data_IF_363867069434
#
_entry.id   IF_363867069434
#
_cell.length_a   1.000
_cell.length_b   1.000
_cell.length_c   1.000
_cell.angle_alpha   90.00
_cell.angle_beta   90.00
_cell.angle_gamma   90.00
#
_symmetry.space_group_name_H-M   'P 1'
#
loop_
_entity.id
_entity.type
_entity.pdbx_description
1 polymer ?
#
# COMPACT_ATOMS: atom_id res chain seq x y z
N UNK A 1 84.07 196.49 98.28
CA UNK A 1 84.90 197.76 97.90
C UNK A 1 84.58 197.68 96.21
N UNK A 2 84.30 197.12 95.74
CA UNK A 2 84.04 197.19 93.81
C UNK A 2 82.73 197.95 93.68
N UNK A 3 82.14 198.25 94.37
CA UNK A 3 80.71 198.68 94.05
C UNK A 3 80.24 200.09 94.07
N UNK A 4 80.99 200.64 94.56
CA UNK A 4 81.44 202.59 94.06
C UNK A 4 81.84 203.27 93.07
N UNK A 5 82.76 202.65 92.68
CA UNK A 5 83.18 202.86 91.03
C UNK A 5 82.40 202.47 90.10
N UNK A 6 81.94 201.59 89.73
CA UNK A 6 81.03 201.15 88.83
C UNK A 6 79.45 202.16 89.10
N UNK A 7 79.35 203.36 89.79
CA UNK A 7 78.04 204.18 89.32
C UNK A 7 78.32 205.06 88.41
N UNK A 8 79.45 205.70 87.96
CA UNK A 8 80.10 206.30 86.91
C UNK A 8 80.26 206.36 85.58
N UNK A 9 79.37 204.90 85.23
CA UNK A 9 79.65 204.53 83.49
C UNK A 9 78.35 203.84 83.12
N UNK A 10 77.77 204.27 82.66
CA UNK A 10 76.65 203.82 82.06
C UNK A 10 76.71 202.89 80.82
N UNK A 11 77.97 202.91 79.79
CA UNK A 11 78.26 202.35 78.79
C UNK A 11 78.80 200.57 79.19
N UNK A 12 79.66 200.76 80.42
CA UNK A 12 80.25 199.69 80.96
C UNK A 12 78.64 198.68 81.30
N UNK A 13 78.30 198.84 81.77
CA UNK A 13 76.62 198.11 82.37
C UNK A 13 75.98 197.47 81.06
N UNK A 14 75.73 198.57 80.67
CA UNK A 14 75.14 198.30 79.08
C UNK A 14 76.11 196.83 77.88
N UNK A 15 77.11 197.27 78.04
CA UNK A 15 77.84 195.86 77.84
C UNK A 15 77.93 194.79 78.62
N UNK A 16 78.22 194.70 79.91
CA UNK A 16 77.66 193.83 80.46
C UNK A 16 76.61 192.96 80.31
N UNK A 17 75.88 193.66 80.37
CA UNK A 17 73.86 193.10 80.41
C UNK A 17 74.39 192.58 78.81
N UNK A 18 75.32 192.96 77.70
CA UNK A 18 75.26 192.19 76.11
C UNK A 18 75.58 190.74 76.25
N UNK A 19 77.10 190.66 77.47
CA UNK A 19 78.29 189.82 77.48
C UNK A 19 77.42 189.00 77.97
N UNK A 20 76.32 189.09 79.37
CA UNK A 20 75.46 188.32 80.03
C UNK A 20 74.37 187.80 79.20
N UNK A 21 73.73 188.52 78.00
CA UNK A 21 72.68 188.09 76.97
C UNK A 21 73.55 187.17 76.16
N UNK A 22 74.69 187.28 75.54
CA UNK A 22 75.09 186.68 74.47
C UNK A 22 75.86 185.61 75.22
N UNK A 23 76.46 185.32 76.49
CA UNK A 23 76.19 184.31 77.14
C UNK A 23 75.62 182.86 77.12
N UNK A 24 74.19 184.00 77.53
CA UNK A 24 73.10 182.83 77.37
C UNK A 24 72.79 182.47 76.05
N UNK A 25 72.98 183.35 75.32
CA UNK A 25 72.66 182.54 73.64
C UNK A 25 73.66 181.76 73.77
N UNK A 26 74.47 181.76 73.60
CA UNK A 26 75.92 180.77 73.59
C UNK A 26 75.61 179.38 74.19
N UNK A 27 74.81 179.27 75.67
CA UNK A 27 74.82 177.81 76.49
C UNK A 27 73.29 177.75 75.60
N UNK A 28 72.81 178.59 74.92
CA UNK A 28 71.40 178.09 74.58
C UNK A 28 71.59 177.41 72.90
N UNK A 29 72.20 178.01 71.96
CA UNK A 29 73.10 177.21 70.89
C UNK A 29 73.91 175.68 71.48
N UNK A 30 74.59 176.25 72.17
CA UNK A 30 75.58 174.66 72.85
C UNK A 30 74.15 173.57 73.28
N UNK A 31 73.55 174.22 74.17
CA UNK A 31 72.06 172.92 74.17
C UNK A 31 71.36 172.37 72.86
N UNK A 32 71.03 173.39 71.78
CA UNK A 32 70.45 173.15 70.75
C UNK A 32 71.44 172.38 70.08
N UNK A 33 72.79 172.49 70.12
CA UNK A 33 74.01 172.00 69.31
C UNK A 33 74.38 170.40 69.60
N UNK A 34 73.54 170.26 71.13
CA UNK A 34 73.98 169.11 72.40
C UNK A 34 72.57 168.11 71.31
N UNK A 35 71.46 169.27 71.51
CA UNK A 35 69.78 167.98 70.33
C UNK A 35 69.81 167.94 69.41
N UNK A 36 70.65 168.44 68.77
CA UNK A 36 71.19 168.44 67.26
C UNK A 36 71.79 167.00 67.07
N UNK A 37 73.13 167.21 67.74
CA UNK A 37 73.85 165.87 67.97
C UNK A 37 73.12 164.70 68.42
N UNK A 38 72.78 164.71 69.17
CA UNK A 38 71.36 163.72 69.67
C UNK A 38 70.81 162.94 68.63
N UNK A 39 70.57 164.12 67.88
CA UNK A 39 69.16 164.06 66.92
C UNK A 39 70.26 162.97 65.69
N UNK A 40 70.95 163.70 65.15
CA UNK A 40 71.95 162.96 64.41
C UNK A 40 72.52 161.47 64.69
N UNK A 41 72.82 161.06 66.14
CA UNK A 41 72.97 159.78 66.88
C UNK A 41 71.82 159.33 66.70
N UNK A 42 70.50 159.44 66.86
CA UNK A 42 69.51 158.85 66.42
C UNK A 42 69.19 158.21 65.15
N UNK A 43 69.57 159.47 64.10
CA UNK A 43 69.29 158.79 62.54
C UNK A 43 70.12 158.38 62.26
N UNK A 44 71.46 158.32 62.80
CA UNK A 44 72.56 157.11 62.41
C UNK A 44 72.25 155.61 62.76
N UNK A 45 71.76 155.56 64.45
CA UNK A 45 71.41 154.52 65.01
C UNK A 45 70.17 153.93 63.75
N UNK A 46 69.00 154.52 63.32
CA UNK A 46 67.98 154.31 62.66
C UNK A 46 68.40 153.99 60.87
N UNK A 47 69.60 154.72 60.27
CA UNK A 47 69.97 154.29 58.93
C UNK A 47 70.42 153.00 59.18
N UNK A 48 71.49 152.71 60.21
CA UNK A 48 72.13 151.04 60.89
C UNK A 48 71.06 150.22 60.67
N UNK A 49 70.08 150.50 61.24
CA UNK A 49 69.08 149.83 61.41
C UNK A 49 67.91 149.30 60.12
N UNK A 50 68.10 150.34 59.57
CA UNK A 50 67.05 150.02 57.84
C UNK A 50 68.18 149.38 57.03
N UNK A 51 69.74 149.63 57.01
CA UNK A 51 70.72 148.94 56.62
C UNK A 51 70.54 147.63 56.87
N UNK A 52 70.88 147.06 58.19
CA UNK A 52 70.24 145.87 58.46
C UNK A 52 69.11 145.11 58.36
N UNK A 53 67.70 146.22 57.78
CA UNK A 53 66.58 145.31 57.85
C UNK A 53 66.56 145.14 56.09
N UNK A 54 67.44 146.10 55.22
CA UNK A 54 67.35 145.87 53.70
C UNK A 54 68.46 145.11 53.71
N UNK A 55 69.39 144.34 54.18
CA UNK A 55 70.12 143.24 53.70
C UNK A 55 69.07 142.04 54.39
N UNK A 56 68.26 142.10 55.72
CA UNK A 56 67.16 140.82 55.92
C UNK A 56 66.79 140.71 54.89
N UNK A 57 66.34 141.97 54.58
CA UNK A 57 64.78 142.09 53.05
C UNK A 57 65.43 141.24 51.57
N UNK A 58 67.18 141.13 51.92
CA UNK A 58 67.58 141.03 50.19
C UNK A 58 68.18 139.35 50.21
N UNK A 59 67.99 139.15 51.31
CA UNK A 59 68.59 137.41 51.83
C UNK A 59 67.08 136.99 51.76
N UNK A 60 66.31 137.28 51.99
CA UNK A 60 64.76 136.72 52.31
C UNK A 60 64.45 136.56 50.65
N UNK A 61 64.63 138.07 49.96
CA UNK A 61 63.92 137.65 48.62
C UNK A 61 64.91 137.01 47.50
N UNK A 62 66.13 136.83 48.32
CA UNK A 62 66.93 135.92 47.73
C UNK A 62 66.54 134.40 47.66
N UNK A 63 66.27 133.60 48.86
CA UNK A 63 65.98 133.02 49.24
C UNK A 63 64.14 132.64 48.41
N UNK A 64 63.68 133.52 48.77
CA UNK A 64 61.77 133.31 48.03
C UNK A 64 62.47 133.12 46.87
N UNK A 65 63.25 134.11 45.77
CA UNK A 65 63.38 132.97 44.28
C UNK A 65 63.84 131.74 44.54
N UNK A 66 64.93 131.37 44.97
CA UNK A 66 65.47 130.17 45.08
C UNK A 66 64.15 129.01 45.08
N UNK A 67 63.18 128.82 46.16
CA UNK A 67 62.48 128.20 46.33
C UNK A 67 61.20 128.31 44.85
N UNK A 68 61.05 129.59 44.78
CA UNK A 68 60.16 129.97 43.57
C UNK A 68 60.52 129.36 42.01
N UNK A 69 62.05 129.00 41.85
CA UNK A 69 63.29 127.83 41.16
C UNK A 69 62.94 126.78 41.39
N UNK A 70 62.87 125.93 42.62
CA UNK A 70 62.20 124.62 43.49
C UNK A 70 61.36 123.97 42.86
N UNK A 71 60.40 125.37 43.20
CA UNK A 71 58.80 124.93 42.62
C UNK A 71 58.41 124.66 41.26
N UNK A 72 59.57 125.91 40.73
CA UNK A 72 59.08 125.57 38.89
C UNK A 72 59.82 124.28 37.93
N UNK A 73 61.04 123.73 39.10
CA UNK A 73 61.28 122.46 38.62
C UNK A 73 60.55 121.06 39.03
N UNK A 74 60.13 121.60 40.45
CA UNK A 74 59.21 120.01 40.63
C UNK A 74 57.98 120.47 40.37
N UNK A 75 57.46 121.52 39.56
CA UNK A 75 55.98 121.20 38.85
C UNK A 75 56.12 121.01 37.26
N UNK A 76 57.48 121.18 36.71
CA UNK A 76 57.67 120.80 35.37
C UNK A 76 57.76 119.42 35.40
N UNK A 77 58.61 117.92 36.60
CA UNK A 77 58.49 117.08 36.97
C UNK A 77 57.25 116.54 36.86
N UNK A 78 56.14 117.01 37.96
CA UNK A 78 54.58 116.71 37.94
C UNK A 78 54.01 116.60 36.45
N UNK A 79 54.41 117.42 35.84
CA UNK A 79 53.76 117.25 34.61
C UNK A 79 54.22 116.71 33.90
N UNK A 80 55.82 116.38 33.60
CA UNK A 80 56.12 115.22 32.86
C UNK A 80 55.54 114.30 33.45
N UNK A 81 55.77 113.67 34.51
CA UNK A 81 54.84 112.53 35.05
C UNK A 81 53.21 112.15 34.71
N UNK A 82 52.18 113.15 34.91
CA UNK A 82 51.00 113.07 34.39
C UNK A 82 51.27 112.44 33.10
N UNK A 83 51.84 113.18 32.29
CA UNK A 83 51.72 112.57 30.77
C UNK A 83 52.39 111.38 30.78
N UNK A 84 53.33 111.34 31.55
CA UNK A 84 53.40 109.21 31.11
C UNK A 84 52.40 108.51 32.24
N UNK A 85 51.64 109.19 32.89
CA UNK A 85 50.70 108.48 33.64
C UNK A 85 49.47 107.96 32.16
N UNK A 86 49.16 109.84 32.19
CA UNK A 86 48.46 109.45 30.87
C UNK A 86 48.43 108.96 29.79
N UNK A 87 49.96 108.50 29.07
CA UNK A 87 50.00 107.76 28.08
C UNK A 87 50.14 106.52 28.45
N UNK A 88 50.33 106.05 29.66
CA UNK A 88 50.42 104.33 30.56
C UNK A 88 48.76 104.04 30.52
N UNK A 89 47.89 104.65 30.95
CA UNK A 89 46.08 104.54 31.14
C UNK A 89 45.70 104.48 29.51
N UNK A 90 46.43 105.44 28.60
CA UNK A 90 46.07 104.99 26.92
C UNK A 90 46.16 103.41 26.78
N UNK A 91 47.59 103.50 26.73
CA UNK A 91 47.79 101.96 26.47
C UNK A 91 47.43 100.81 26.83
N UNK A 92 46.71 100.97 28.59
CA UNK A 92 45.68 99.86 29.48
C UNK A 92 44.31 99.91 28.70
N UNK A 93 44.05 100.79 28.74
CA UNK A 93 42.70 101.20 27.59
C UNK A 93 42.69 99.99 26.04
N UNK A 94 43.68 100.53 25.51
CA UNK A 94 43.97 99.36 24.15
C UNK A 94 44.25 98.01 24.70
N UNK A 95 44.95 98.04 25.25
CA UNK A 95 45.04 96.42 25.78
C UNK A 95 43.58 95.86 26.15
N UNK A 96 43.02 96.76 27.55
CA UNK A 96 41.73 96.04 27.53
C UNK A 96 40.44 95.89 26.81
N UNK A 97 40.94 96.72 25.65
CA UNK A 97 39.76 96.75 24.26
C UNK A 97 40.19 95.44 23.60
N UNK A 98 41.51 95.38 23.29
CA UNK A 98 42.09 93.80 22.44
C UNK A 98 41.61 92.37 23.27
N UNK A 99 41.90 92.43 24.70
CA UNK A 99 41.22 91.10 25.62
C UNK A 99 39.97 90.93 25.73
N UNK A 100 39.36 92.43 25.79
CA UNK A 100 37.81 91.79 25.46
C UNK A 100 37.02 90.99 24.46
N UNK A 101 37.96 91.78 23.27
CA UNK A 101 37.19 91.57 21.47
C UNK A 101 37.90 90.01 21.69
N UNK A 102 39.21 89.79 22.10
CA UNK A 102 39.71 88.39 22.19
C UNK A 102 38.77 87.31 22.75
N UNK A 103 38.63 87.58 24.03
CA UNK A 103 37.39 87.13 25.35
C UNK A 103 35.90 86.72 24.64
N UNK A 104 35.53 87.69 23.65
CA UNK A 104 34.57 87.61 22.77
C UNK A 104 34.73 86.26 21.43
N UNK A 105 35.84 86.30 20.58
CA UNK A 105 35.97 85.74 19.55
C UNK A 105 35.98 84.26 20.60
N UNK A 106 36.95 83.80 21.69
CA UNK A 106 36.94 82.95 22.81
C UNK A 106 35.61 82.41 22.99
N UNK A 107 34.47 83.18 23.50
CA UNK A 107 33.33 82.52 23.90
C UNK A 107 32.54 82.11 22.77
N UNK A 108 32.56 82.82 21.62
CA UNK A 108 31.72 82.55 20.20
C UNK A 108 32.52 81.03 19.66
N UNK A 109 34.15 81.09 20.14
CA UNK A 109 34.29 79.24 19.74
C UNK A 109 33.89 78.15 20.72
N UNK A 110 33.87 79.12 21.71
CA UNK A 110 32.96 77.75 22.75
C UNK A 110 31.67 77.59 22.57
N UNK A 111 30.91 78.31 22.11
CA UNK A 111 29.64 77.94 21.67
C UNK A 111 29.52 76.99 20.41
N UNK A 112 30.40 77.31 19.85
CA UNK A 112 30.32 76.46 18.96
C UNK A 112 31.12 75.26 18.27
N UNK A 113 31.84 75.54 19.77
CA UNK A 113 32.23 73.82 20.14
C UNK A 113 31.18 72.70 20.95
N UNK A 114 30.26 73.50 21.70
CA UNK A 114 29.43 73.30 22.51
C UNK A 114 28.11 72.53 21.64
N UNK A 115 27.71 73.31 20.70
CA UNK A 115 26.72 73.13 19.41
C UNK A 115 27.17 71.58 18.64
N UNK A 116 29.04 71.54 18.67
CA UNK A 116 29.50 70.36 17.39
C UNK A 116 29.12 69.32 18.77
N UNK A 117 29.43 69.35 19.74
CA UNK A 117 29.37 68.11 21.02
C UNK A 117 27.69 67.57 21.09
N UNK A 118 26.63 68.68 20.74
CA UNK A 118 25.00 68.33 20.64
C UNK A 118 25.23 67.56 19.77
N UNK A 119 25.44 68.32 18.27
CA UNK A 119 25.12 67.07 17.13
C UNK A 119 25.91 66.12 17.71
N UNK A 120 27.33 65.82 17.61
CA UNK A 120 27.75 64.35 18.16
C UNK A 120 27.03 63.37 18.97
N UNK A 121 26.17 63.87 20.04
CA UNK A 121 25.61 62.88 20.97
C UNK A 121 24.70 62.66 20.57
N UNK A 122 23.90 63.50 19.72
CA UNK A 122 22.71 62.97 18.92
C UNK A 122 22.90 62.03 17.44
N UNK A 123 23.91 62.16 17.46
CA UNK A 123 24.75 61.10 16.24
C UNK A 123 24.58 59.84 16.84
N UNK A 124 25.45 59.79 17.88
CA UNK A 124 25.82 58.51 18.53
C UNK A 124 24.74 58.27 19.33
N UNK A 125 23.51 58.72 19.77
CA UNK A 125 22.41 58.54 20.61
C UNK A 125 21.52 57.34 18.99
N UNK A 126 21.53 58.08 17.67
CA UNK A 126 21.26 57.83 16.65
C UNK A 126 21.44 56.08 16.14
N UNK A 127 22.98 56.70 16.32
CA UNK A 127 23.50 55.19 15.88
C UNK A 127 23.72 53.73 16.96
N UNK A 128 23.31 54.25 18.13
CA UNK A 128 23.28 53.18 18.92
C UNK A 128 21.56 52.24 18.85
N UNK A 129 20.94 53.26 18.76
CA UNK A 129 19.37 52.97 18.32
C UNK A 129 19.27 51.90 17.20
N UNK A 130 20.29 52.27 15.84
CA UNK A 130 20.21 51.63 14.64
C UNK A 130 21.18 50.07 15.06
N UNK A 131 21.93 50.53 16.10
CA UNK A 131 22.45 49.11 16.57
C UNK A 131 21.82 48.24 17.06
N UNK A 132 21.20 48.54 17.79
CA UNK A 132 20.01 47.59 18.80
C UNK A 132 18.72 47.26 18.03
N UNK A 133 18.09 47.99 16.84
CA UNK A 133 17.52 47.43 15.83
C UNK A 133 17.99 46.15 15.05
N UNK A 134 18.88 46.56 14.38
CA UNK A 134 20.18 45.87 13.75
C UNK A 134 20.08 43.90 14.48
N UNK A 135 20.84 44.30 16.15
CA UNK A 135 20.86 43.19 17.10
C UNK A 135 19.78 42.02 16.93
N UNK A 136 18.25 42.91 17.20
CA UNK A 136 16.54 42.42 17.56
C UNK A 136 16.66 42.09 16.01
N UNK A 137 17.00 42.40 14.69
CA UNK A 137 16.92 41.70 13.68
C UNK A 137 17.77 40.53 13.53
N UNK A 138 19.50 40.68 13.55
CA UNK A 138 20.08 39.35 13.96
C UNK A 138 19.53 38.40 14.52
N UNK A 139 19.32 38.39 16.01
CA UNK A 139 18.86 37.65 16.27
C UNK A 139 17.11 36.87 16.22
N UNK A 140 16.37 37.69 15.44
CA UNK A 140 14.85 37.55 14.94
C UNK A 140 15.89 36.10 13.58
N UNK A 141 16.39 36.52 12.34
CA UNK A 141 17.16 35.62 11.58
C UNK A 141 17.73 34.55 12.50
N UNK A 142 18.45 34.84 13.73
CA UNK A 142 18.95 33.26 13.92
C UNK A 142 18.10 32.23 14.36
N UNK A 143 16.69 32.85 15.01
CA UNK A 143 15.64 31.96 15.50
C UNK A 143 15.01 31.38 14.53
N UNK A 144 14.88 32.03 12.93
CA UNK A 144 14.30 31.64 11.64
C UNK A 144 14.76 30.73 11.54
N UNK A 145 16.21 30.81 11.83
CA UNK A 145 16.91 29.65 11.27
C UNK A 145 16.93 27.67 11.69
N UNK A 146 17.15 28.71 13.11
CA UNK A 146 16.95 27.04 14.18
C UNK A 146 16.15 26.85 13.85
N UNK A 147 14.58 27.14 13.14
CA UNK A 147 13.25 26.77 13.18
C UNK A 147 13.55 25.91 12.12
N UNK A 148 13.87 26.49 10.72
CA UNK A 148 14.05 25.80 9.20
C UNK A 148 15.18 24.64 9.36
N UNK A 149 16.23 24.96 10.09
CA UNK A 149 17.15 23.75 10.60
C UNK A 149 16.34 22.64 10.77
N UNK A 150 15.59 22.50 12.19
CA UNK A 150 14.92 21.59 12.31
C UNK A 150 13.59 21.16 11.90
N UNK A 151 13.01 21.79 10.94
CA UNK A 151 12.03 21.58 9.93
C UNK A 151 12.56 20.60 8.76
N UNK A 152 14.20 21.02 8.52
CA UNK A 152 14.86 20.14 7.64
C UNK A 152 14.63 18.79 7.94
N UNK A 153 15.62 18.69 8.86
CA UNK A 153 15.67 17.48 10.29
C UNK A 153 14.50 16.87 9.99
N UNK A 154 13.23 17.13 10.90
CA UNK A 154 12.04 16.42 10.07
C UNK A 154 11.98 15.81 8.96
N UNK A 155 11.83 16.52 7.84
CA UNK A 155 11.67 16.07 6.71
C UNK A 155 12.02 15.10 6.35
N UNK A 156 13.61 15.13 6.49
CA UNK A 156 14.87 14.39 5.92
C UNK A 156 14.47 12.38 6.71
N UNK A 157 13.86 13.14 8.25
CA UNK A 157 13.64 11.57 8.74
C UNK A 157 11.96 10.98 8.17
N UNK A 158 11.14 11.61 7.58
CA UNK A 158 10.27 11.63 6.81
C UNK A 158 10.25 10.77 5.74
N UNK A 159 11.21 11.55 5.03
CA UNK A 159 11.44 10.84 3.38
C UNK A 159 11.83 9.29 3.88
N UNK A 160 13.42 9.28 5.11
CA UNK A 160 13.83 8.15 5.25
C UNK A 160 12.63 7.00 5.45
N UNK A 161 11.69 7.66 6.36
CA UNK A 161 10.55 6.73 6.79
C UNK A 161 9.79 6.19 5.27
N UNK A 162 9.40 7.13 4.43
CA UNK A 162 8.83 6.57 2.91
C UNK A 162 9.42 5.84 1.53
N UNK A 163 10.70 5.74 2.20
CA UNK A 163 11.71 5.31 1.23
C UNK A 163 11.75 3.70 1.59
N UNK A 164 11.61 3.47 3.36
CA UNK A 164 11.40 2.05 4.30
C UNK A 164 10.44 1.52 3.46
N UNK A 165 9.06 2.07 3.52
CA UNK A 165 7.62 1.74 3.23
C UNK A 165 7.70 1.11 2.01
N UNK A 166 8.65 1.87 1.20
CA UNK A 166 8.07 2.60 -0.72
C UNK A 166 9.26 0.76 -0.75
N UNK A 167 10.18 0.70 -0.04
CA UNK A 167 11.41 -0.60 -0.45
C UNK A 167 10.12 -2.27 0.62
N UNK A 168 9.46 -1.91 1.66
CA UNK A 168 8.69 -2.80 1.93
C UNK A 168 7.68 -3.34 0.95
N UNK A 169 7.01 -2.18 0.44
CA UNK A 169 5.94 -2.14 -0.80
C UNK A 169 6.29 -3.06 -1.96
N UNK A 170 7.69 -2.69 -2.30
CA UNK A 170 8.31 -3.06 -3.33
C UNK A 170 8.38 -4.92 -3.09
N UNK A 171 8.85 -5.09 -1.95
CA UNK A 171 9.02 -6.88 -1.47
C UNK A 171 8.07 -7.56 -1.41
N UNK A 172 6.79 -6.76 -0.93
CA UNK A 172 5.38 -7.43 -1.04
C UNK A 172 5.15 -7.83 -2.28
N UNK A 173 5.16 -7.27 -3.21
CA UNK A 173 4.56 -7.18 -4.57
C UNK A 173 5.88 -8.30 -5.67
N UNK A 174 7.07 -7.94 -5.40
CA UNK A 174 7.83 -9.14 -5.62
C UNK A 174 7.25 -10.49 -5.32
N UNK A 175 6.70 -10.80 -4.18
CA UNK A 175 6.32 -11.65 -3.37
C UNK A 175 4.87 -12.48 -4.21
N UNK A 176 3.86 -10.94 -3.91
CA UNK A 176 2.76 -11.43 -4.82
C UNK A 176 2.96 -11.98 -6.43
N UNK A 177 3.97 -11.00 -7.07
CA UNK A 177 3.92 -12.02 -8.32
C UNK A 177 4.96 -13.43 -8.61
N UNK A 178 5.70 -13.66 -7.84
CA UNK A 178 6.12 -15.07 -7.45
C UNK A 178 5.11 -15.70 -7.23
N UNK A 179 3.65 -15.42 -6.54
CA UNK A 179 2.73 -16.30 -6.22
C UNK A 179 1.80 -16.65 -6.85
N UNK A 180 1.55 -14.98 -8.05
CA UNK A 180 1.04 -15.35 -8.83
C UNK A 180 1.44 -16.55 -10.22
N UNK A 181 2.86 -16.28 -10.34
CA UNK A 181 3.52 -16.95 -11.32
C UNK A 181 3.01 -18.77 -10.81
N UNK A 182 3.41 -18.97 -9.86
CA UNK A 182 2.94 -20.18 -8.84
C UNK A 182 1.66 -20.76 -9.36
N UNK A 183 0.81 -19.68 -9.03
CA UNK A 183 -0.90 -19.92 -8.95
C UNK A 183 -0.96 -20.70 -10.89
N UNK A 184 -0.66 -19.81 -11.82
CA UNK A 184 -0.32 -19.98 -13.33
C UNK A 184 -0.08 -20.97 -13.51
N UNK A 185 1.71 -21.59 -12.88
CA UNK A 185 2.13 -22.99 -13.10
C UNK A 185 1.07 -24.26 -12.77
N UNK A 186 0.49 -23.75 -11.93
CA UNK A 186 -0.45 -24.67 -10.97
C UNK A 186 -1.73 -25.25 -11.78
N UNK A 187 -2.44 -24.07 -12.63
CA UNK A 187 -3.26 -24.26 -13.56
C UNK A 187 -3.23 -24.43 -14.57
N UNK A 188 -2.39 -24.39 -15.23
CA UNK A 188 -1.13 -25.19 -16.41
C UNK A 188 -1.14 -26.59 -16.20
N UNK A 189 -0.67 -26.92 -14.83
CA UNK A 189 0.00 -28.28 -14.75
C UNK A 189 -2.05 -29.59 -14.79
N UNK A 190 -2.60 -28.62 -13.78
CA UNK A 190 -4.50 -28.83 -13.86
C UNK A 190 -4.95 -28.64 -15.19
N UNK A 191 -4.62 -27.96 -15.82
CA UNK A 191 -5.39 -28.25 -17.33
C UNK A 191 -5.11 -28.88 -18.10
N UNK A 192 -3.64 -29.47 -18.28
CA UNK A 192 -2.93 -30.88 -18.92
C UNK A 192 -3.55 -31.81 -18.07
N UNK A 193 -3.87 -31.93 -17.11
CA UNK A 193 -4.28 -33.34 -15.95
C UNK A 193 -5.78 -33.49 -16.92
N UNK A 194 -6.47 -32.28 -16.77
CA UNK A 194 -7.76 -32.65 -17.47
C UNK A 194 -8.07 -33.08 -18.64
N UNK A 195 -6.93 -32.32 -19.61
CA UNK A 195 -6.84 -33.19 -20.78
C UNK A 195 -6.52 -34.58 -20.55
N UNK A 196 -5.68 -35.29 -20.68
CA UNK A 196 -5.45 -36.26 -20.27
C UNK A 196 -6.76 -37.08 -19.89
N UNK A 197 -7.29 -36.64 -18.55
CA UNK A 197 -8.33 -37.28 -18.16
C UNK A 197 -10.02 -37.45 -19.11
N UNK A 198 -9.68 -36.13 -20.09
CA UNK A 198 -10.86 -36.38 -21.21
C UNK A 198 -10.07 -37.27 -22.07
N UNK A 199 -9.05 -37.29 -22.57
CA UNK A 199 -8.52 -38.17 -23.58
C UNK A 199 -8.49 -39.82 -23.13
N UNK A 200 -8.36 -39.91 -21.80
CA UNK A 200 -8.26 -41.37 -21.26
C UNK A 200 -10.37 -41.82 -21.40
N UNK A 201 -10.89 -40.62 -20.94
CA UNK A 201 -12.23 -41.09 -20.90
C UNK A 201 -13.07 -41.01 -22.45
N UNK A 202 -12.51 -40.58 -23.58
CA UNK A 202 -13.01 -40.97 -24.91
C UNK A 202 -12.36 -42.48 -25.25
N UNK A 203 -11.29 -42.69 -24.87
CA UNK A 203 -10.84 -44.31 -24.98
C UNK A 203 -11.54 -45.21 -24.41
N UNK A 204 -12.00 -45.11 -23.34
CA UNK A 204 -12.82 -45.85 -22.50
C UNK A 204 -14.30 -45.62 -22.92
N UNK A 205 -14.70 -44.76 -23.89
CA UNK A 205 -15.83 -44.69 -24.39
C UNK A 205 -15.67 -45.70 -25.73
N UNK A 206 -14.75 -45.54 -26.21
CA UNK A 206 -14.76 -46.41 -27.59
C UNK A 206 -14.18 -47.75 -27.41
N UNK A 207 -13.79 -48.14 -25.94
CA UNK A 207 -13.77 -49.76 -25.82
C UNK A 207 -15.25 -50.05 -25.36
N UNK A 208 -16.17 -48.74 -24.61
CA UNK A 208 -17.16 -49.74 -24.63
C UNK A 208 -18.45 -49.77 -26.06
N UNK A 209 -17.66 -48.61 -26.45
CA UNK A 209 -18.55 -49.22 -27.97
C UNK A 209 -18.04 -50.20 -28.60
N UNK A 210 -17.14 -50.49 -28.80
CA UNK A 210 -16.47 -51.99 -29.45
C UNK A 210 -17.14 -53.06 -28.31
N UNK A 211 -17.40 -53.19 -27.39
CA UNK A 211 -17.68 -54.26 -26.10
C UNK A 211 -19.09 -54.28 -26.46
N UNK A 212 -20.23 -53.30 -26.86
CA UNK A 212 -21.37 -53.30 -26.95
C UNK A 212 -21.33 -53.98 -28.60
N UNK A 213 -20.34 -53.68 -29.40
CA UNK A 213 -20.49 -54.45 -31.09
C UNK A 213 -20.15 -55.58 -30.56
N UNK A 214 -18.97 -56.15 -30.32
CA UNK A 214 -18.71 -57.50 -29.70
C UNK A 214 -19.88 -58.26 -29.23
N UNK A 215 -20.67 -57.87 -27.54
CA UNK A 215 -21.44 -58.85 -27.48
C UNK A 215 -22.46 -58.62 -28.29
N UNK A 216 -23.31 -57.89 -28.98
CA UNK A 216 -24.26 -57.72 -30.78
C UNK A 216 -23.83 -59.36 -31.36
N UNK A 217 -22.20 -58.85 -31.71
CA UNK A 217 -22.08 -60.21 -32.52
C UNK A 217 -22.02 -61.41 -31.91
N UNK A 218 -21.63 -61.53 -30.50
CA UNK A 218 -21.53 -62.81 -29.79
C UNK A 218 -22.99 -63.29 -29.74
N UNK A 219 -24.19 -62.49 -29.66
CA UNK A 219 -25.76 -62.64 -29.26
C UNK A 219 -26.11 -62.98 -31.15
N UNK A 220 -25.68 -62.31 -32.01
CA UNK A 220 -26.20 -63.03 -33.41
C UNK A 220 -25.40 -64.68 -33.61
N UNK A 221 -24.09 -64.37 -33.22
CA UNK A 221 -23.67 -65.95 -33.44
C UNK A 221 -24.43 -67.02 -32.43
N UNK A 222 -25.08 -66.81 -31.25
CA UNK A 222 -25.37 -67.82 -30.27
C UNK A 222 -26.83 -67.97 -30.98
N UNK A 223 -27.55 -66.69 -31.50
CA UNK A 223 -28.86 -67.27 -32.19
C UNK A 223 -28.61 -67.95 -33.54
N UNK A 224 -28.14 -67.71 -34.00
CA UNK A 224 -27.27 -68.43 -35.03
C UNK A 224 -27.36 -70.27 -34.84
N UNK A 225 -26.37 -69.93 -33.78
CA UNK A 225 -26.00 -71.75 -33.35
C UNK A 225 -27.48 -72.33 -33.26
N UNK A 226 -28.54 -71.83 -31.80
CA UNK A 226 -29.47 -72.09 -31.66
C UNK A 226 -30.20 -72.96 -32.94
N UNK A 227 -30.59 -71.92 -33.71
CA UNK A 227 -31.48 -72.18 -35.18
C UNK A 227 -30.71 -73.01 -35.80
N UNK A 228 -29.38 -73.50 -36.11
CA UNK A 228 -28.66 -74.44 -36.20
C UNK A 228 -29.24 -76.07 -35.44
N UNK A 229 -28.81 -75.62 -34.58
CA UNK A 229 -29.26 -77.13 -33.68
C UNK A 229 -30.70 -77.53 -34.00
N UNK A 230 -31.74 -76.50 -33.69
CA UNK A 230 -32.77 -76.67 -33.75
C UNK A 230 -33.56 -77.40 -35.39
N UNK A 231 -32.20 -76.96 -36.42
CA UNK A 231 -32.67 -77.49 -37.83
C UNK A 231 -31.78 -79.15 -37.61
N UNK A 232 -30.96 -79.23 -36.98
CA UNK A 232 -30.37 -80.73 -37.11
C UNK A 232 -31.32 -81.42 -36.07
N UNK A 233 -31.37 -81.34 -34.95
CA UNK A 233 -33.00 -82.17 -34.36
C UNK A 233 -33.58 -82.48 -35.12
N UNK A 234 -34.51 -81.24 -35.92
CA UNK A 234 -35.56 -81.49 -36.74
C UNK A 234 -35.21 -82.71 -37.65
N UNK A 235 -33.70 -82.53 -38.35
CA UNK A 235 -33.26 -83.52 -39.43
C UNK A 235 -33.33 -84.87 -38.51
N UNK A 236 -32.46 -84.90 -37.65
CA UNK A 236 -32.34 -86.36 -36.60
C UNK A 236 -33.58 -86.40 -36.28
N UNK A 237 -34.31 -86.02 -35.52
CA UNK A 237 -36.17 -87.02 -35.79
C UNK A 237 -36.57 -87.17 -37.26
N UNK A 238 -36.32 -86.43 -38.00
CA UNK A 238 -36.87 -86.96 -39.20
C UNK A 238 -36.24 -88.56 -39.94
N UNK A 239 -35.13 -88.51 -39.39
CA UNK A 239 -33.88 -89.77 -39.50
C UNK A 239 -35.11 -90.77 -39.16
N UNK A 240 -34.58 -90.56 -37.56
CA UNK A 240 -35.32 -91.59 -36.84
C UNK A 240 -36.21 -92.23 -36.82
N UNK A 241 -37.62 -91.21 -37.32
CA UNK A 241 -38.67 -92.08 -37.53
C UNK A 241 -39.04 -93.11 -38.87
N UNK A 242 -38.42 -91.95 -39.79
CA UNK A 242 -38.20 -92.78 -41.06
C UNK A 242 -37.51 -94.30 -40.75
N UNK A 243 -36.72 -94.24 -39.98
CA UNK A 243 -36.06 -95.50 -40.23
C UNK A 243 -36.51 -96.23 -39.12
N UNK A 244 -37.34 -96.02 -37.91
CA UNK A 244 -39.10 -96.68 -37.49
C UNK A 244 -39.81 -97.40 -38.23
N UNK A 245 -40.07 -96.44 -39.79
CA UNK A 245 -40.85 -96.45 -40.17
C UNK A 245 -40.54 -98.48 -41.20
N UNK A 246 -39.31 -97.45 -41.69
CA UNK A 246 -38.64 -98.42 -42.72
C UNK A 246 -38.37 -100.15 -41.53
N UNK A 247 -38.09 -100.22 -40.40
CA UNK A 247 -38.01 -101.33 -39.54
C UNK A 247 -39.14 -102.34 -39.53
N UNK A 248 -40.40 -101.20 -38.85
CA UNK A 248 -41.76 -101.84 -38.97
C UNK A 248 -41.93 -102.38 -40.19
N UNK A 249 -42.10 -101.64 -41.56
CA UNK A 249 -42.60 -102.07 -42.47
C UNK A 249 -41.44 -103.73 -43.04
N UNK A 250 -40.38 -103.69 -42.52
CA UNK A 250 -39.73 -105.12 -42.76
C UNK A 250 -40.08 -105.79 -41.99
N UNK A 251 -40.51 -105.84 -40.74
CA UNK A 251 -41.07 -106.80 -39.93
C UNK A 251 -42.65 -107.09 -40.52
N UNK A 252 -43.06 -106.56 -41.00
CA UNK A 252 -44.35 -106.62 -41.98
C UNK A 252 -44.53 -107.30 -43.25
N UNK A 253 -43.44 -107.30 -43.78
CA UNK A 253 -43.22 -107.53 -44.92
C UNK A 253 -42.51 -109.37 -45.04
N UNK A 254 -42.07 -108.86 -43.78
CA UNK A 254 -41.04 -111.04 -43.41
C UNK A 254 -42.08 -111.45 -42.75
N UNK A 255 -42.78 -111.24 -41.86
CA UNK A 255 -43.41 -112.38 -41.06
C UNK A 255 -44.30 -113.74 -41.63
N UNK A 256 -44.72 -113.13 -42.55
CA UNK A 256 -45.34 -114.54 -43.08
C UNK A 256 -44.40 -115.74 -43.59
N UNK A 257 -43.09 -115.31 -43.70
CA UNK A 257 -41.99 -115.93 -44.08
C UNK A 257 -41.46 -116.70 -42.69
N UNK A 258 -41.40 -115.92 -41.50
CA UNK A 258 -40.96 -116.69 -40.60
C UNK A 258 -42.45 -117.34 -39.74
N UNK A 259 -42.75 -116.94 -40.02
CA UNK A 259 -44.75 -117.55 -39.46
C UNK A 259 -44.72 -118.81 -40.01
N UNK A 260 -44.39 -119.21 -41.54
CA UNK A 260 -44.84 -120.27 -42.37
C UNK A 260 -43.36 -121.21 -41.98
N UNK A 261 -42.06 -120.74 -41.46
CA UNK A 261 -41.23 -121.54 -40.98
C UNK A 261 -41.08 -122.20 -39.75
N UNK A 262 -41.92 -121.36 -38.47
CA UNK A 262 -42.17 -121.80 -37.62
C UNK A 262 -43.50 -122.95 -37.57
N UNK A 263 -44.32 -123.13 -38.21
CA UNK A 263 -45.45 -124.28 -38.48
C UNK A 263 -45.30 -125.30 -39.43
N UNK A 264 -43.53 -124.85 -40.12
CA UNK A 264 -43.44 -126.05 -41.12
C UNK A 264 -43.88 -127.68 -40.57
N UNK A 265 -44.23 -128.31 -41.83
CA UNK A 265 -44.78 -130.15 -40.75
C UNK A 265 -46.11 -129.96 -40.48
N UNK A 266 -47.14 -129.11 -40.04
CA UNK A 266 -48.19 -129.11 -39.35
C UNK A 266 -49.21 -129.20 -40.47
N UNK A 267 -50.15 -130.31 -40.56
CA UNK A 267 -51.57 -130.24 -41.61
C UNK A 267 -52.10 -129.33 -42.52
N UNK A 268 -51.79 -128.24 -41.23
CA UNK A 268 -52.30 -126.82 -41.77
C UNK A 268 -51.77 -126.05 -42.54
N UNK A 269 -50.60 -126.55 -42.61
CA UNK A 269 -49.51 -125.46 -43.85
C UNK A 269 -49.59 -126.19 -44.81
N UNK A 270 -49.31 -127.60 -45.13
CA UNK A 270 -49.63 -127.83 -46.64
C UNK A 270 -51.08 -128.02 -46.92
N UNK A 271 -52.27 -127.87 -46.20
CA UNK A 271 -53.16 -127.23 -47.38
C UNK A 271 -54.01 -126.12 -46.02
N UNK A 272 -53.60 -124.86 -46.83
CA UNK A 272 -54.04 -123.49 -45.87
C UNK A 272 -55.14 -123.17 -46.12
N UNK A 273 -56.04 -123.89 -46.72
CA UNK A 273 -57.78 -124.04 -46.22
C UNK A 273 -58.17 -124.89 -44.85
N UNK A 274 -57.53 -125.67 -44.84
CA UNK A 274 -57.68 -126.60 -43.41
C UNK A 274 -57.62 -125.70 -42.33
N UNK A 275 -58.68 -125.63 -41.48
CA UNK A 275 -59.32 -124.82 -40.30
C UNK A 275 -57.53 -125.55 -39.32
N UNK A 276 -56.99 -124.21 -38.86
CA UNK A 276 -56.15 -124.66 -38.20
C UNK A 276 -56.67 -125.31 -36.76
N UNK A 277 -57.51 -125.15 -36.28
CA UNK A 277 -58.74 -125.95 -34.87
C UNK A 277 -58.16 -125.06 -33.69
N UNK A 278 -59.28 -125.88 -32.61
CA UNK A 278 -58.85 -125.43 -31.28
C UNK A 278 -57.69 -125.89 -30.05
N UNK A 279 -56.56 -126.94 -30.86
CA UNK A 279 -55.62 -126.92 -30.32
C UNK A 279 -54.55 -126.49 -30.90
N UNK A 280 -54.37 -125.97 -32.12
CA UNK A 280 -52.76 -125.19 -32.49
C UNK A 280 -53.10 -123.87 -32.37
N UNK A 281 -54.69 -123.28 -32.18
CA UNK A 281 -55.06 -122.14 -32.32
C UNK A 281 -54.08 -120.85 -31.70
N UNK A 282 -54.41 -121.30 -30.55
CA UNK A 282 -53.28 -120.89 -29.60
C UNK A 282 -52.14 -120.47 -29.99
N UNK A 283 -51.54 -121.54 -30.35
CA UNK A 283 -49.66 -121.01 -30.19
C UNK A 283 -49.58 -120.33 -31.88
N UNK A 284 -50.30 -120.67 -32.71
CA UNK A 284 -50.19 -119.75 -33.95
C UNK A 284 -50.38 -118.70 -33.75
N UNK A 285 -51.61 -118.01 -32.71
CA UNK A 285 -51.63 -116.51 -32.67
C UNK A 285 -50.63 -116.00 -31.93
N UNK A 286 -50.11 -117.07 -30.59
CA UNK A 286 -49.11 -116.40 -29.93
C UNK A 286 -47.65 -115.95 -31.01
N UNK A 287 -47.66 -116.98 -31.55
CA UNK A 287 -46.68 -116.83 -32.78
C UNK A 287 -46.66 -116.12 -33.61
N UNK A 288 -48.00 -115.46 -33.87
CA UNK A 288 -47.92 -114.41 -34.69
C UNK A 288 -47.79 -112.62 -34.10
N UNK A 289 -48.67 -113.07 -32.49
CA UNK A 289 -48.16 -112.19 -31.75
C UNK A 289 -46.44 -111.81 -31.40
N UNK A 290 -45.98 -112.75 -31.55
CA UNK A 290 -44.24 -112.50 -31.06
C UNK A 290 -43.84 -112.12 -32.23
N UNK A 291 -43.92 -112.50 -33.58
CA UNK A 291 -43.40 -111.90 -35.16
C UNK A 291 -43.48 -110.61 -35.03
N UNK A 292 -45.16 -110.13 -35.30
CA UNK A 292 -45.54 -109.44 -35.63
C UNK A 292 -45.89 -107.91 -34.64
N UNK A 293 -47.48 -108.74 -34.00
CA UNK A 293 -47.85 -107.94 -33.30
C UNK A 293 -47.50 -107.15 -32.27
N UNK A 294 -46.17 -107.84 -30.93
CA UNK A 294 -45.95 -107.04 -30.24
C UNK A 294 -44.91 -106.32 -30.61
N UNK A 295 -44.22 -106.51 -31.62
CA UNK A 295 -43.32 -105.61 -32.47
C UNK A 295 -43.40 -104.45 -33.25
N UNK A 296 -45.21 -104.41 -33.53
CA UNK A 296 -45.58 -103.41 -34.34
C UNK A 296 -46.76 -102.86 -33.13
N UNK A 297 -46.40 -103.17 -31.35
CA UNK A 297 -47.38 -102.53 -30.44
C UNK A 297 -49.21 -102.82 -30.77
N UNK A 298 -49.33 -103.70 -31.37
CA UNK A 298 -50.94 -104.51 -31.99
C UNK A 298 -51.47 -105.58 -30.80
N UNK A 299 -52.33 -105.61 -30.29
CA UNK A 299 -53.17 -105.98 -29.65
C UNK A 299 -53.39 -107.25 -30.10
N UNK A 300 -53.10 -107.98 -29.57
CA UNK A 300 -53.65 -109.96 -30.00
C UNK A 300 -55.26 -110.08 -29.54
N UNK A 301 -56.02 -109.43 -28.82
CA UNK A 301 -57.41 -109.93 -28.45
C UNK A 301 -58.06 -108.73 -29.54
N UNK A 302 -57.90 -107.53 -29.77
CA UNK A 302 -57.90 -106.49 -31.13
C UNK A 302 -57.75 -107.37 -32.44
N UNK A 303 -57.01 -107.95 -32.50
CA UNK A 303 -56.48 -108.40 -34.13
C UNK A 303 -57.23 -109.88 -34.04
N UNK A 304 -57.20 -110.71 -32.74
CA UNK A 304 -58.31 -111.82 -32.96
C UNK A 304 -59.71 -111.40 -33.41
N UNK A 305 -60.38 -110.41 -32.26
CA UNK A 305 -62.11 -109.59 -33.14
C UNK A 305 -61.80 -109.60 -34.29
N UNK A 306 -60.87 -108.48 -34.71
CA UNK A 306 -60.74 -107.89 -36.26
C UNK A 306 -61.04 -109.33 -37.40
N UNK A 307 -60.22 -110.27 -36.85
CA UNK A 307 -60.29 -111.53 -37.84
C UNK A 307 -61.59 -112.35 -37.57
N UNK A 308 -62.26 -112.24 -36.37
CA UNK A 308 -63.53 -112.75 -36.16
C UNK A 308 -64.51 -112.04 -36.82
N UNK A 309 -64.54 -110.79 -36.82
CA UNK A 309 -65.55 -110.19 -37.79
C UNK A 309 -65.42 -110.12 -39.16
N UNK A 310 -64.46 -110.05 -39.02
CA UNK A 310 -63.95 -109.98 -41.21
C UNK A 310 -64.35 -111.41 -41.53
N UNK A 311 -64.04 -112.53 -41.00
CA UNK A 311 -64.27 -113.58 -42.23
C UNK A 311 -65.78 -114.31 -41.06
N UNK A 312 -66.18 -113.69 -40.75
CA UNK A 312 -68.05 -114.19 -39.78
C UNK A 312 -67.59 -115.37 -38.84
N UNK A 313 -66.88 -115.47 -38.04
CA UNK A 313 -65.94 -116.63 -36.64
C UNK A 313 -66.40 -115.77 -35.69
N UNK A 314 -66.70 -116.76 -34.88
CA UNK A 314 -66.43 -116.93 -33.27
C UNK A 314 -65.32 -115.96 -32.71
N UNK A 315 -65.71 -115.76 -31.75
CA UNK A 315 -63.94 -115.08 -31.09
C UNK A 315 -63.80 -115.93 -29.90
N UNK A 316 -62.65 -116.51 -29.58
CA UNK A 316 -61.31 -116.18 -30.33
C UNK A 316 -61.78 -117.33 -32.00
N UNK A 317 -61.19 -117.04 -33.01
CA UNK A 317 -61.73 -117.42 -34.31
C UNK A 317 -60.75 -118.74 -34.98
N UNK A 318 -60.95 -120.01 -33.79
CA UNK A 318 -60.42 -121.12 -33.73
C UNK A 318 -60.23 -122.22 -35.07
N UNK A 319 -61.49 -121.74 -35.29
CA UNK A 319 -61.75 -122.03 -36.96
C UNK A 319 -61.52 -121.08 -38.10
N UNK A 320 -60.28 -120.54 -37.85
CA UNK A 320 -59.65 -119.85 -39.28
C UNK A 320 -59.20 -120.71 -40.10
N UNK A 321 -58.76 -120.44 -41.44
CA UNK A 321 -57.42 -121.45 -41.93
C UNK A 321 -56.37 -120.52 -42.16
N UNK A 322 -55.58 -120.82 -42.69
CA UNK A 322 -54.33 -120.09 -42.63
C UNK A 322 -54.39 -118.96 -43.68
N UNK A 323 -55.03 -119.13 -44.84
CA UNK A 323 -54.89 -117.97 -45.53
C UNK A 323 -56.00 -116.91 -45.47
N UNK A 324 -56.93 -117.10 -44.51
CA UNK A 324 -57.83 -116.07 -43.79
C UNK A 324 -57.02 -115.69 -42.93
N UNK A 325 -56.37 -116.22 -41.88
CA UNK A 325 -55.72 -115.80 -40.69
C UNK A 325 -53.87 -114.77 -41.76
N UNK A 326 -53.37 -114.94 -42.53
CA UNK A 326 -52.50 -114.42 -43.43
C UNK A 326 -53.31 -113.02 -44.05
N UNK A 327 -54.11 -113.27 -44.67
CA UNK A 327 -55.08 -112.06 -45.30
C UNK A 327 -55.78 -111.14 -43.78
N UNK A 328 -55.70 -111.92 -43.23
CA UNK A 328 -56.77 -110.67 -42.24
C UNK A 328 -55.56 -110.00 -41.46
N UNK A 329 -54.72 -111.21 -40.67
CA UNK A 329 -53.68 -110.12 -40.07
C UNK A 329 -52.58 -109.18 -40.96
N UNK A 330 -52.85 -109.16 -42.27
CA UNK A 330 -52.26 -108.68 -43.17
C UNK A 330 -52.86 -107.06 -43.55
N UNK A 331 -53.94 -107.70 -43.65
CA UNK A 331 -55.38 -106.39 -43.38
C UNK A 331 -55.42 -105.63 -42.63
N UNK A 332 -55.31 -105.70 -40.79
CA UNK A 332 -55.23 -105.27 -39.84
C UNK A 332 -54.05 -104.68 -39.54
N UNK A 333 -52.32 -105.16 -39.60
CA UNK A 333 -51.53 -104.73 -39.82
C UNK A 333 -51.40 -103.28 -41.02
N UNK A 334 -51.91 -103.33 -42.27
CA UNK A 334 -52.07 -102.09 -43.19
C UNK A 334 -52.62 -101.06 -43.06
N UNK A 335 -53.92 -101.31 -42.34
CA UNK A 335 -54.70 -100.28 -41.73
C UNK A 335 -53.77 -99.61 -40.10
N UNK A 336 -52.70 -100.47 -39.02
CA UNK A 336 -52.14 -99.63 -38.20
C UNK A 336 -50.90 -99.16 -38.71
N UNK A 337 -50.58 -99.62 -39.83
CA UNK A 337 -49.19 -99.00 -40.95
C UNK A 337 -49.62 -97.54 -41.03
N UNK A 338 -51.04 -97.28 -41.75
CA UNK A 338 -51.73 -96.27 -42.29
C UNK A 338 -51.70 -95.35 -41.28
N UNK A 339 -52.19 -95.63 -39.91
CA UNK A 339 -52.29 -94.97 -38.91
C UNK A 339 -50.86 -94.52 -37.98
N UNK A 340 -49.85 -95.22 -37.65
CA UNK A 340 -48.59 -95.36 -37.81
C UNK A 340 -47.41 -94.60 -38.21
N UNK A 341 -47.96 -94.49 -39.68
CA UNK A 341 -47.37 -93.56 -40.97
C UNK A 341 -48.24 -93.30 -41.69
N UNK A 342 -48.76 -92.20 -41.57
CA UNK A 342 -49.76 -91.80 -42.42
C UNK A 342 -49.26 -91.53 -43.84
N UNK A 343 -49.59 -91.54 -44.74
CA UNK A 343 -49.19 -91.20 -45.77
C UNK A 343 -49.05 -89.55 -46.07
N UNK A 344 -48.50 -88.51 -46.98
CA UNK A 344 -48.55 -87.19 -46.83
C UNK A 344 -50.30 -86.73 -46.68
N UNK A 345 -50.62 -86.02 -45.32
CA UNK A 345 -51.89 -85.43 -45.12
C UNK A 345 -53.21 -86.53 -44.62
N UNK A 346 -52.98 -87.61 -44.71
CA UNK A 346 -53.60 -89.07 -43.69
C UNK A 346 -53.82 -88.23 -42.10
N UNK A 347 -54.66 -89.40 -41.70
CA UNK A 347 -54.80 -88.88 -40.26
C UNK A 347 -54.41 -90.18 -39.42
N UNK A 348 -53.33 -90.04 -38.74
CA UNK A 348 -52.80 -90.92 -37.84
C UNK A 348 -51.73 -90.28 -36.69
N UNK A 349 -50.72 -90.95 -36.32
CA UNK A 349 -49.46 -90.53 -35.60
C UNK A 349 -48.78 -89.27 -36.94
N UNK A 350 -48.44 -88.25 -36.02
CA UNK A 350 -47.66 -86.95 -36.50
C UNK A 350 -45.85 -87.39 -35.90
N UNK A 351 -45.02 -86.90 -36.16
CA UNK A 351 -43.92 -87.30 -36.57
C UNK A 351 -43.67 -86.33 -35.06
N UNK A 352 -43.94 -85.40 -34.28
CA UNK A 352 -43.92 -85.16 -32.59
C UNK A 352 -44.42 -86.07 -32.44
N UNK A 353 -45.79 -87.03 -32.12
CA UNK A 353 -46.04 -87.47 -31.64
C UNK A 353 -45.08 -89.41 -31.82
N UNK A 354 -43.97 -89.44 -32.35
CA UNK A 354 -43.39 -90.18 -32.57
C UNK A 354 -41.85 -89.52 -31.72
N UNK A 355 -41.42 -88.84 -32.25
CA UNK A 355 -40.76 -87.90 -31.01
C UNK A 355 -41.05 -87.86 -29.40
N UNK A 356 -42.16 -87.73 -28.84
CA UNK A 356 -42.76 -88.01 -27.72
C UNK A 356 -42.44 -89.43 -27.27
N UNK A 357 -42.67 -90.23 -28.11
CA UNK A 357 -42.47 -91.87 -27.71
C UNK A 357 -41.07 -92.32 -28.07
N UNK A 358 -40.36 -91.26 -28.45
CA UNK A 358 -38.55 -91.62 -28.66
C UNK A 358 -38.10 -92.84 -29.66
N UNK A 359 -39.69 -92.79 -30.96
CA UNK A 359 -39.77 -93.20 -31.76
C UNK A 359 -39.39 -94.88 -31.94
N UNK A 360 -40.17 -95.46 -30.51
CA UNK A 360 -41.20 -96.33 -30.02
C UNK A 360 -42.28 -96.44 -29.71
N UNK A 361 -42.81 -97.89 -30.44
CA UNK A 361 -44.37 -97.92 -30.46
C UNK A 361 -44.43 -97.84 -28.78
N UNK A 362 -43.78 -98.35 -27.91
CA UNK A 362 -44.13 -99.15 -26.42
C UNK A 362 -44.31 -97.65 -25.87
N UNK A 363 -43.86 -96.69 -25.87
CA UNK A 363 -44.14 -95.33 -25.63
C UNK A 363 -44.87 -94.40 -25.97
N UNK A 364 -45.66 -94.88 -27.01
CA UNK A 364 -46.55 -94.31 -27.23
C UNK A 364 -47.56 -94.50 -26.14
N UNK A 365 -49.00 -92.94 -26.05
CA UNK A 365 -49.49 -93.52 -25.24
C UNK A 365 -50.66 -93.80 -25.47
N UNK A 366 -51.49 -94.55 -24.56
CA UNK A 366 -53.21 -95.66 -24.51
C UNK A 366 -53.93 -95.17 -26.14
N UNK A 367 -54.29 -93.90 -25.93
CA UNK A 367 -54.48 -92.83 -27.14
C UNK A 367 -54.12 -92.64 -28.22
N UNK A 368 -52.96 -93.18 -28.42
CA UNK A 368 -52.12 -92.87 -29.26
C UNK A 368 -51.27 -94.49 -30.03
N UNK A 369 -51.78 -95.42 -29.45
CA UNK A 369 -51.40 -97.03 -30.17
C UNK A 369 -52.76 -97.47 -30.80
N UNK A 370 -52.26 -98.49 -31.84
CA UNK A 370 -53.77 -98.42 -32.88
C UNK A 370 -54.34 -99.68 -32.53
N UNK A 371 -56.17 -98.79 -32.36
CA UNK A 371 -56.63 -100.40 -31.84
C UNK A 371 -57.63 -99.64 -33.39
N UNK A 372 -58.48 -101.30 -33.65
CA UNK A 372 -59.68 -100.78 -34.95
C UNK A 372 -61.11 -100.20 -33.86
N UNK A 373 -61.28 -100.19 -32.55
CA UNK A 373 -62.33 -98.94 -32.06
C UNK A 373 -61.49 -97.48 -32.71
N UNK A 374 -60.54 -97.35 -32.83
CA UNK A 374 -59.80 -95.80 -32.91
C UNK A 374 -60.37 -95.33 -34.18
N UNK A 375 -60.45 -96.52 -35.42
CA UNK A 375 -61.21 -96.23 -36.77
C UNK A 375 -62.44 -95.73 -37.26
N UNK A 376 -63.30 -95.44 -35.83
CA UNK A 376 -64.71 -95.50 -35.82
C UNK A 376 -65.32 -94.03 -35.21
N UNK A 377 -63.84 -93.33 -34.95
CA UNK A 377 -64.32 -92.02 -34.18
C UNK A 377 -63.69 -90.58 -34.58
#
# INVERSE_FOLDING_TARGET
AASYFLSQFPKVRGLNSQVETLAKEVDELENQIGILEQEVDRLAETVVALGSEVTRLTEANEEAERLVAEFTIENEQLAESNEQLKQSNEELAGNLQVLNETNKELQESVDGLAEQNDIYTGLLTTQNQTIDELNKEVGALENATEVLNSTVMALEVQVDDLETQVATLQATNDELQRNVNNLTDQVSSLTDQNQALQESNDELKELLEYFEESLGNLNQTFEEGVAEINRLVAINTGVVVSNTEQSTLQTWKGWECLFHDSFAGFPFMDDLNLPIGATDYDDVMSEVDRILLDELCLDRPDTEAYLSTLFGLTNPPVTITINQLESGVNSYVDQAMDYYFPPRGGTGLTSDDWVAADSDCQNLPPDKQFFLSVLVA
#
